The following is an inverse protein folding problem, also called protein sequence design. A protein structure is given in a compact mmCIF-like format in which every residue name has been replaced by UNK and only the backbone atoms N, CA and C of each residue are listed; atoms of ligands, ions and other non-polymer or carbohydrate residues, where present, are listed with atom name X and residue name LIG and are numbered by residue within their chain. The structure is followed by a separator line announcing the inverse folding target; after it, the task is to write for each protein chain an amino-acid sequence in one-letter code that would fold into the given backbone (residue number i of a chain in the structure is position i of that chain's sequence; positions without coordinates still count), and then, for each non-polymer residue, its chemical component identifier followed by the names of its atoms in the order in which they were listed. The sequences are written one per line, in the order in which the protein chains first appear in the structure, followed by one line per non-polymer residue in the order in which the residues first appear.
data_IF_047585879417
#
_entry.id   IF_047585879417
#
_cell.length_a   1.000
_cell.length_b   1.000
_cell.length_c   1.000
_cell.angle_alpha   90.00
_cell.angle_beta   90.00
_cell.angle_gamma   90.00
#
_symmetry.space_group_name_H-M   'P 1'
#
loop_
_entity.id
_entity.type
_entity.pdbx_description
1 polymer ?
#
# COMPACT_ATOMS: atom_id res chain seq x y z
N UNK A 1 -9.90 29.17 -9.32
CA UNK A 1 -9.34 28.75 -10.63
C UNK A 1 -10.82 28.25 -11.12
N UNK A 2 -11.45 28.72 -12.19
CA UNK A 2 -12.99 27.87 -12.20
C UNK A 2 -12.80 26.89 -13.57
N UNK A 3 -11.61 26.16 -13.65
CA UNK A 3 -11.61 25.26 -14.79
C UNK A 3 -10.79 24.30 -14.92
N UNK A 4 -10.67 22.97 -15.56
CA UNK A 4 -9.77 22.46 -15.89
C UNK A 4 -8.99 22.93 -17.05
N UNK A 5 -7.46 23.37 -16.88
CA UNK A 5 -7.02 24.04 -18.22
C UNK A 5 -7.36 23.53 -18.88
N UNK A 6 -7.83 24.24 -20.40
CA UNK A 6 -8.26 23.72 -21.72
C UNK A 6 -7.36 23.24 -22.28
N UNK A 7 -5.71 22.69 -21.94
CA UNK A 7 -4.85 22.04 -23.08
C UNK A 7 -4.73 21.06 -21.93
N UNK A 8 -5.31 20.54 -21.04
CA UNK A 8 -5.50 19.32 -20.56
C UNK A 8 -6.84 18.61 -20.98
N UNK A 9 -7.76 19.20 -20.80
CA UNK A 9 -9.25 18.67 -21.68
C UNK A 9 -8.72 18.71 -22.74
N UNK A 10 -8.15 19.66 -23.95
CA UNK A 10 -7.38 19.01 -25.42
C UNK A 10 -6.96 17.67 -25.69
N UNK A 11 -5.92 17.79 -24.57
CA UNK A 11 -4.86 15.90 -25.00
C UNK A 11 -5.64 15.33 -24.75
N UNK A 12 -6.66 15.50 -23.59
CA UNK A 12 -7.66 14.50 -23.09
C UNK A 12 -8.99 14.57 -22.38
N UNK A 13 -9.86 14.96 -22.93
CA UNK A 13 -11.08 14.69 -22.61
C UNK A 13 -12.13 14.10 -22.06
N UNK A 14 -11.43 12.95 -21.83
CA UNK A 14 -12.08 11.75 -21.04
C UNK A 14 -11.49 11.59 -19.69
N UNK A 15 -10.45 11.93 -19.39
CA UNK A 15 -9.83 12.38 -18.28
C UNK A 15 -9.87 13.57 -17.47
N UNK A 16 -10.01 14.38 -18.66
CA UNK A 16 -10.19 15.93 -18.06
C UNK A 16 -11.56 16.65 -18.98
N UNK A 17 -12.65 16.60 -18.54
CA UNK A 17 -14.30 17.13 -19.41
C UNK A 17 -13.97 18.34 -19.03
N UNK A 18 -14.79 19.04 -20.16
CA UNK A 18 -14.87 20.42 -20.16
C UNK A 18 -15.72 20.96 -19.09
N UNK A 19 -15.65 21.72 -18.07
CA UNK A 19 -15.97 22.76 -17.14
C UNK A 19 -16.50 21.95 -16.03
N UNK A 20 -15.12 21.15 -16.03
CA UNK A 20 -15.64 20.88 -14.59
C UNK A 20 -14.09 20.97 -13.50
N UNK A 21 -14.26 21.35 -12.52
CA UNK A 21 -13.64 22.17 -11.58
C UNK A 21 -13.03 21.66 -10.50
N UNK A 22 -14.16 20.37 -10.38
CA UNK A 22 -13.35 19.33 -8.71
C UNK A 22 -13.54 18.23 -9.18
N UNK A 23 -13.03 17.72 -8.15
CA UNK A 23 -13.21 15.99 -8.03
C UNK A 23 -13.94 15.37 -7.98
N UNK A 24 -14.99 15.98 -7.00
CA UNK A 24 -16.35 15.72 -6.98
C UNK A 24 -17.60 15.36 -8.60
N UNK A 25 -16.85 16.33 -9.18
CA UNK A 25 -18.16 16.42 -10.41
C UNK A 25 -17.45 15.02 -11.60
N UNK A 26 -16.10 14.63 -11.61
CA UNK A 26 -15.04 13.72 -12.57
C UNK A 26 -16.03 12.20 -12.04
N UNK A 27 -16.44 11.30 -12.70
CA UNK A 27 -16.23 10.00 -12.28
C UNK A 27 -15.42 9.34 -11.56
N UNK A 28 -15.68 8.63 -11.01
CA UNK A 28 -14.93 7.57 -9.39
C UNK A 28 -13.48 7.15 -10.15
N UNK A 29 -13.72 6.17 -10.90
CA UNK A 29 -12.28 5.85 -11.50
C UNK A 29 -11.44 6.68 -12.05
N UNK A 30 -11.86 7.92 -12.46
CA UNK A 30 -10.63 8.73 -12.86
C UNK A 30 -10.57 9.82 -12.09
N UNK A 31 -11.19 10.08 -10.74
CA UNK A 31 -10.76 10.47 -9.89
C UNK A 31 -9.89 9.92 -8.58
N UNK A 32 -10.19 8.80 -8.45
CA UNK A 32 -8.96 7.88 -7.87
C UNK A 32 -7.78 7.77 -8.91
N UNK A 33 -8.11 7.78 -9.83
CA UNK A 33 -6.81 7.40 -10.80
C UNK A 33 -5.77 8.52 -10.76
N UNK A 34 -6.67 10.51 -10.74
CA UNK A 34 -5.71 11.43 -10.98
C UNK A 34 -5.50 11.52 -9.47
N UNK A 35 -5.97 11.46 -8.36
CA UNK A 35 -5.42 11.31 -7.13
C UNK A 35 -4.03 10.26 -6.89
N UNK A 36 -3.98 9.39 -7.16
CA UNK A 36 -3.00 8.26 -7.24
C UNK A 36 -1.57 8.53 -7.98
N UNK A 37 -2.25 8.79 -9.16
CA UNK A 37 -1.04 9.73 -10.35
C UNK A 37 -0.55 10.90 -9.41
N UNK A 38 -1.22 12.15 -8.64
CA UNK A 38 -0.96 13.00 -8.44
C UNK A 38 0.35 12.43 -6.80
N UNK A 39 -0.12 11.41 -6.47
CA UNK A 39 0.58 11.04 -5.52
C UNK A 39 2.27 10.62 -5.77
N UNK A 40 1.68 10.01 -6.89
CA UNK A 40 2.76 8.99 -7.43
C UNK A 40 4.05 9.51 -8.18
N UNK A 41 3.38 10.91 -8.66
CA UNK A 41 4.25 11.89 -10.04
C UNK A 41 4.87 12.68 -8.76
N UNK A 42 4.65 12.99 -7.63
CA UNK A 42 5.50 13.70 -6.92
C UNK A 42 7.21 13.56 -6.91
N UNK A 43 7.89 14.07 -6.63
CA UNK A 43 9.17 13.62 -6.22
C UNK A 43 9.57 13.03 -4.59
N UNK A 44 9.05 13.71 -3.90
CA UNK A 44 8.75 13.60 -2.76
C UNK A 44 7.51 13.06 -1.78
N UNK A 45 7.38 12.40 -1.17
CA UNK A 45 5.74 11.40 -0.74
C UNK A 45 4.72 12.63 -0.43
N UNK A 46 3.56 12.49 -0.81
CA UNK A 46 2.47 13.11 -0.02
C UNK A 46 1.67 12.67 0.74
N UNK A 47 1.80 11.84 2.01
CA UNK A 47 0.95 10.91 2.35
C UNK A 47 -0.32 11.41 2.26
N UNK A 48 -0.98 12.73 2.89
CA UNK A 48 -2.10 12.82 2.60
C UNK A 48 -3.01 12.62 1.25
N UNK A 49 -2.18 12.45 0.69
CA UNK A 49 -2.55 12.19 -0.97
C UNK A 49 -2.83 10.66 -1.45
N UNK A 50 -2.30 10.15 -0.68
CA UNK A 50 -1.69 8.80 -0.74
C UNK A 50 -3.13 7.90 0.16
N UNK A 51 -3.29 8.57 1.45
CA UNK A 51 -4.66 8.54 2.15
C UNK A 51 -5.94 8.50 1.44
N UNK A 52 -5.94 9.92 0.74
CA UNK A 52 -6.93 10.14 -0.43
C UNK A 52 -7.34 9.03 -1.15
N UNK A 53 -6.07 9.18 -1.78
CA UNK A 53 -6.54 8.16 -3.04
C UNK A 53 -7.04 6.78 -2.53
N UNK A 54 -6.44 6.15 -1.40
CA UNK A 54 -6.77 4.73 -0.50
C UNK A 54 -7.94 4.98 -0.15
N UNK A 55 -8.92 5.86 0.47
CA UNK A 55 -10.00 5.63 1.50
C UNK A 55 -10.99 6.23 0.03
N UNK A 56 -10.80 7.31 -0.95
CA UNK A 56 -12.29 7.93 -1.26
C UNK A 56 -12.74 6.96 -2.21
N UNK A 57 -14.22 7.02 -2.33
CA UNK A 57 -15.09 6.49 -3.58
C UNK A 57 -15.09 5.27 -3.36
N UNK A 58 -15.27 4.94 -1.91
CA UNK A 58 -15.73 3.75 -1.47
C UNK A 58 -14.36 2.61 -1.39
N UNK A 59 -13.54 3.31 -0.90
CA UNK A 59 -12.07 2.68 -0.83
C UNK A 59 -11.79 1.79 -3.00
N UNK A 60 -11.83 2.38 -3.89
CA UNK A 60 -12.03 1.97 -4.93
C UNK A 60 -11.15 1.34 -5.20
N UNK A 61 -9.72 2.43 -5.08
CA UNK A 61 -7.93 2.73 -5.38
C UNK A 61 -7.88 1.25 -4.90
N UNK A 62 -7.95 0.81 -3.58
CA UNK A 62 -7.71 0.19 -2.40
C UNK A 62 -8.24 -1.45 -2.96
N UNK A 63 -9.70 -1.67 -3.15
CA UNK A 63 -9.92 -2.57 -3.54
C UNK A 63 -9.50 -3.39 -5.02
N UNK A 64 -8.80 -2.51 -5.85
CA UNK A 64 -8.24 -2.72 -7.52
C UNK A 64 -6.57 -3.41 -6.83
N UNK A 65 -6.05 -2.48 -5.73
CA UNK A 65 -4.75 -2.88 -5.47
C UNK A 65 -4.53 -3.97 -4.85
N UNK A 66 -5.76 -4.28 -4.02
CA UNK A 66 -5.44 -5.35 -2.80
C UNK A 66 -5.82 -6.74 -4.09
N UNK A 67 -7.01 -6.52 -4.83
CA UNK A 67 -7.45 -7.84 -5.81
C UNK A 67 -6.41 -8.30 -6.68
N UNK A 68 -5.58 -7.33 -7.26
CA UNK A 68 -4.19 -6.89 -7.94
C UNK A 68 -3.15 -8.24 -7.66
N UNK A 69 -3.03 -7.72 -6.02
CA UNK A 69 -2.06 -8.36 -5.63
C UNK A 69 -2.11 -10.03 -4.84
N UNK A 70 -3.70 -10.31 -4.98
CA UNK A 70 -3.69 -11.12 -3.98
C UNK A 70 -3.11 -12.34 -3.93
N UNK A 71 -2.66 -12.63 -5.25
CA UNK A 71 -1.90 -14.35 -5.79
C UNK A 71 -0.89 -13.90 -6.59
N UNK A 72 -0.27 -12.47 -6.30
CA UNK A 72 0.72 -12.45 -7.05
C UNK A 72 2.20 -13.22 -6.31
N UNK A 73 2.68 -14.03 -7.14
CA UNK A 73 4.18 -14.89 -6.48
C UNK A 73 4.81 -14.03 -5.77
N UNK A 74 5.08 -14.18 -4.43
CA UNK A 74 6.34 -13.08 -3.83
C UNK A 74 7.37 -13.98 -4.09
N UNK A 75 8.17 -13.17 -4.71
CA UNK A 75 9.76 -13.72 -4.79
C UNK A 75 10.36 -12.79 -3.65
N UNK A 76 11.04 -13.26 -2.30
CA UNK A 76 11.57 -12.47 -1.67
C UNK A 76 12.78 -12.30 -2.00
N UNK A 77 13.11 -11.08 -3.01
CA UNK A 77 14.41 -10.66 -3.11
C UNK A 77 14.73 -9.83 -1.85
N UNK A 78 16.17 -10.27 -1.11
CA UNK A 78 16.65 -9.19 0.11
C UNK A 78 17.05 -8.43 -0.68
N UNK A 79 16.66 -7.12 -0.78
CA UNK A 79 17.40 -5.78 -0.90
C UNK A 79 18.52 -5.40 0.27
N UNK A 80 19.50 -5.02 -0.06
CA UNK A 80 20.41 -4.40 1.03
C UNK A 80 19.46 -3.01 1.07
N UNK A 81 20.28 -2.50 2.08
CA UNK A 81 20.01 -0.76 2.40
C UNK A 81 20.43 0.43 1.61
N UNK A 82 19.96 1.10 1.16
CA UNK A 82 20.29 2.08 0.32
C UNK A 82 21.78 3.09 0.24
N UNK A 83 22.25 2.83 1.55
CA UNK A 83 23.29 3.17 2.02
C UNK A 83 23.43 4.93 2.07
N UNK A 84 22.40 5.91 1.71
CA UNK A 84 22.19 6.79 1.68
C UNK A 84 22.42 7.64 2.58
N UNK A 85 23.13 9.00 2.96
CA UNK A 85 23.02 9.72 3.93
C UNK A 85 21.80 10.51 4.54
N UNK A 86 21.07 10.09 4.07
CA UNK A 86 19.31 10.39 4.99
C UNK A 86 19.02 9.29 5.31
N UNK A 87 19.18 8.11 4.88
CA UNK A 87 18.85 6.74 4.95
C UNK A 87 18.47 6.45 6.25
N UNK A 88 17.34 6.64 7.05
CA UNK A 88 16.84 5.85 8.30
C UNK A 88 17.18 4.66 7.75
N UNK A 89 18.19 3.64 8.67
CA UNK A 89 18.04 1.67 8.29
C UNK A 89 17.04 1.02 8.77
N UNK A 90 16.10 1.58 9.30
CA UNK A 90 14.60 0.67 9.56
C UNK A 90 13.76 1.30 8.23
N UNK A 91 13.50 2.40 7.75
CA UNK A 91 12.96 3.18 6.50
C UNK A 91 13.71 2.82 5.06
N UNK A 92 14.68 1.93 5.38
CA UNK A 92 15.11 1.94 4.37
C UNK A 92 14.86 0.84 3.54
N UNK A 93 14.48 0.96 2.12
CA UNK A 93 12.92 0.32 0.90
C UNK A 93 13.20 -1.34 1.64
N UNK A 94 11.63 -1.36 2.14
CA UNK A 94 11.85 -2.76 2.43
C UNK A 94 11.50 -3.53 1.15
N UNK A 95 11.72 -4.81 0.71
CA UNK A 95 11.88 -5.25 -0.68
C UNK A 95 10.33 -5.32 -0.99
N UNK A 96 10.35 -4.61 -2.20
CA UNK A 96 8.94 -4.05 -2.56
C UNK A 96 8.46 -5.58 -3.41
N UNK A 97 7.86 -6.18 -2.88
CA UNK A 97 7.21 -7.79 -2.93
C UNK A 97 5.58 -7.57 -2.72
N UNK A 98 4.64 -8.03 -3.53
CA UNK A 98 3.14 -8.43 -3.32
C UNK A 98 2.83 -8.21 -1.46
N UNK A 99 3.61 -9.28 -0.96
CA UNK A 99 3.01 -9.26 0.42
C UNK A 99 3.39 -8.28 0.93
N UNK A 100 4.52 -7.19 0.79
CA UNK A 100 4.95 -6.26 1.45
C UNK A 100 3.64 -5.22 1.38
N UNK A 101 2.95 -5.08 -0.16
CA UNK A 101 2.34 -3.79 -0.51
C UNK A 101 1.21 -4.21 0.11
N UNK A 102 0.42 -5.14 0.42
CA UNK A 102 -0.79 -5.58 0.37
C UNK A 102 -0.91 -5.79 2.11
N UNK A 103 0.44 -6.35 3.01
CA UNK A 103 0.08 -5.71 4.21
C UNK A 103 0.30 -4.03 4.34
N UNK A 104 1.26 -3.33 3.85
CA UNK A 104 0.99 -1.54 4.03
C UNK A 104 -0.37 -1.08 3.88
N UNK A 105 -0.96 -2.18 2.68
CA UNK A 105 -2.09 -1.00 2.41
C UNK A 105 -3.53 -2.07 3.61
N UNK A 106 -3.22 -2.65 3.94
CA UNK A 106 -3.64 -3.37 4.95
C UNK A 106 -3.86 -2.75 6.50
N UNK A 107 -2.55 -2.50 6.87
CA UNK A 107 -2.07 -1.36 8.17
C UNK A 107 -2.50 0.18 8.01
N UNK A 108 -2.15 0.73 6.67
CA UNK A 108 -3.05 1.78 6.44
C UNK A 108 -4.49 1.96 6.73
N UNK A 109 -5.35 0.62 6.32
CA UNK A 109 -6.91 0.59 6.77
C UNK A 109 -7.21 0.48 8.15
N UNK A 110 -6.02 -0.63 8.81
CA UNK A 110 -6.91 -0.64 10.21
C UNK A 110 -5.97 0.27 11.14
N UNK A 111 -5.61 1.50 10.14
CA UNK A 111 -5.00 2.64 11.71
C UNK A 111 -5.64 4.00 11.15
N UNK A 112 -6.65 3.55 10.13
CA UNK A 112 -7.14 4.85 9.26
C UNK A 112 -8.57 4.77 9.25
N UNK A 113 -9.26 3.51 9.44
CA UNK A 113 -10.98 3.47 9.60
C UNK A 113 -11.12 2.56 10.88
N UNK A 114 -11.91 3.23 11.15
CA UNK A 114 -12.96 2.57 12.38
C UNK A 114 -14.04 2.05 12.21
N UNK A 115 -14.37 1.59 11.12
CA UNK A 115 -15.35 0.94 10.72
C UNK A 115 -14.44 -0.81 10.23
N UNK A 116 -15.23 -1.56 11.30
CA UNK A 116 -14.30 -2.84 11.84
C UNK A 116 -15.05 -3.80 10.37
N UNK A 117 -16.10 -4.10 10.03
CA UNK A 117 -15.87 -4.33 8.21
C UNK A 117 -15.20 -4.26 7.26
N UNK A 118 -14.64 -2.82 7.43
CA UNK A 118 -13.83 -2.41 6.17
C UNK A 118 -12.86 -3.26 5.59
N UNK A 119 -12.17 -3.96 6.32
CA UNK A 119 -11.03 -4.51 6.08
C UNK A 119 -11.33 -6.05 5.58
N UNK A 120 -12.39 -6.60 5.90
CA UNK A 120 -13.38 -7.79 5.51
C UNK A 120 -14.13 -7.58 3.87
N UNK A 121 -14.37 -6.17 4.03
CA UNK A 121 -15.73 -5.93 2.79
C UNK A 121 -14.10 -6.01 1.86
N UNK A 122 -13.20 -5.76 1.94
CA UNK A 122 -12.14 -5.20 0.91
C UNK A 122 -11.26 -6.67 0.85
N UNK A 123 -10.95 -7.73 1.44
CA UNK A 123 -10.46 -8.67 1.43
C UNK A 123 -11.12 -9.70 1.15
N UNK A 124 -12.12 -10.30 1.53
CA UNK A 124 -13.13 -11.61 1.34
C UNK A 124 -13.59 -11.71 -0.07
N UNK A 125 -13.62 -10.71 -0.83
CA UNK A 125 -13.84 -10.84 -2.55
C UNK A 125 -12.95 -11.76 -3.29
N UNK A 126 -11.91 -11.74 -2.82
CA UNK A 126 -10.72 -11.69 -3.40
C UNK A 126 -10.54 -13.28 -2.60
N UNK A 127 -10.46 -13.83 -1.22
CA UNK A 127 -9.80 -14.55 -0.22
C UNK A 127 -10.81 -15.63 -0.87
N UNK A 128 -12.23 -15.77 -1.21
CA UNK A 128 -13.03 -16.61 -1.64
C UNK A 128 -12.45 -17.21 -2.74
N UNK A 129 -11.86 -16.48 -3.68
CA UNK A 129 -11.00 -17.39 -4.96
C UNK A 129 -9.71 -17.17 -5.23
N UNK A 130 -8.95 -17.57 -4.28
CA UNK A 130 -7.43 -17.34 -4.18
C UNK A 130 -6.59 -19.06 -4.27
N UNK A 131 -8.36 -19.75 -4.25
CA UNK A 131 -7.72 -21.08 -3.72
C UNK A 131 -6.51 -21.62 -3.15
N UNK A 132 -5.80 -20.70 -2.88
CA UNK A 132 -4.65 -20.89 -1.67
C UNK A 132 -4.68 -21.06 -0.31
N UNK A 133 -5.87 -21.65 -0.14
CA UNK A 133 -6.03 -22.24 1.47
C UNK A 133 -5.22 -23.04 2.25
N UNK A 134 -4.38 -23.74 1.64
CA UNK A 134 -3.05 -24.80 1.99
C UNK A 134 -2.54 -24.01 3.76
N UNK A 135 -2.36 -23.01 3.66
CA UNK A 135 -1.59 -22.30 4.61
C UNK A 135 -2.46 -21.77 5.71
N UNK A 136 -3.66 -21.91 5.67
CA UNK A 136 -4.45 -21.99 6.67
C UNK A 136 -4.70 -23.14 7.43
N UNK A 137 -4.17 -24.58 7.03
CA UNK A 137 -4.22 -25.94 7.09
C UNK A 137 -2.95 -25.63 8.72
N UNK A 138 -3.72 -26.74 9.55
CA UNK A 138 -2.81 -26.51 11.07
C UNK A 138 -1.40 -27.57 10.85
N UNK A 139 -1.81 -28.14 9.37
CA UNK A 139 -0.25 -28.97 9.32
C UNK A 139 1.39 -28.37 8.73
N UNK A 140 0.28 -26.78 8.25
CA UNK A 140 1.07 -25.85 7.30
C UNK A 140 1.10 -24.65 7.97
N UNK A 141 1.48 -24.98 9.12
CA UNK A 141 2.07 -23.52 10.56
C UNK A 141 3.58 -23.23 10.12
N UNK A 142 4.26 -23.94 10.07
CA UNK A 142 5.95 -24.05 9.40
C UNK A 142 5.46 -22.95 7.29
N UNK A 143 4.20 -22.86 7.51
CA UNK A 143 4.45 -22.49 5.71
C UNK A 143 4.86 -20.97 6.27
N UNK A 144 6.19 -19.89 5.87
CA UNK A 144 6.21 -19.06 5.08
C UNK A 144 6.00 -18.26 3.86
N UNK A 145 5.47 -18.68 3.01
CA UNK A 145 4.65 -19.06 1.65
C UNK A 145 3.35 -19.00 1.51
N UNK A 146 3.12 -17.55 2.38
CA UNK A 146 1.50 -17.66 2.87
C UNK A 146 1.22 -16.81 1.63
N UNK A 147 -0.09 -16.62 1.13
CA UNK A 147 -0.64 -15.39 0.32
C UNK A 147 -0.78 -13.95 0.93
N UNK A 148 -0.37 -13.21 0.26
CA UNK A 148 -0.14 -12.01 0.31
C UNK A 148 -1.15 -11.15 1.44
N UNK A 149 -2.60 -11.83 1.66
CA UNK A 149 -4.00 -11.30 2.10
C UNK A 149 -3.59 -12.12 3.36
N UNK A 150 -2.82 -13.59 3.32
CA UNK A 150 -2.88 -14.32 4.58
C UNK A 150 -1.71 -13.39 5.49
N UNK A 151 -0.52 -13.17 4.78
CA UNK A 151 0.64 -13.01 5.36
C UNK A 151 0.46 -11.26 5.77
N UNK A 152 -0.52 -10.09 5.22
CA UNK A 152 -1.17 -9.44 6.03
C UNK A 152 -1.79 -9.34 7.47
N UNK A 153 -2.52 -10.41 7.40
CA UNK A 153 -3.63 -10.66 8.60
C UNK A 153 -2.10 -10.86 10.05
N UNK A 154 -1.44 -11.81 9.68
CA UNK A 154 -0.53 -12.04 10.19
C UNK A 154 0.69 -11.12 10.72
N UNK A 155 1.21 -10.45 10.09
CA UNK A 155 1.42 -9.06 9.92
C UNK A 155 0.87 -7.91 11.22
N UNK A 156 -0.45 -8.28 10.95
CA UNK A 156 -1.46 -6.95 12.06
C UNK A 156 -1.59 -7.48 13.14
N UNK A 157 -1.64 -9.08 13.45
CA UNK A 157 -1.54 -9.70 14.69
C UNK A 157 -0.22 -9.73 15.68
N UNK A 158 1.38 -9.49 14.93
CA UNK A 158 2.27 -9.36 15.15
C UNK A 158 2.69 -8.66 16.60
N UNK A 159 2.57 -7.39 16.66
CA UNK A 159 2.49 -6.37 17.65
C UNK A 159 1.86 -7.02 19.02
N UNK A 160 0.61 -7.55 18.98
CA UNK A 160 -0.20 -8.63 20.01
C UNK A 160 0.41 -10.00 20.62
N UNK A 161 1.31 -10.14 19.77
CA UNK A 161 2.26 -11.55 19.81
C UNK A 161 3.54 -10.96 20.87
N UNK A 162 3.83 -10.47 20.53
CA UNK A 162 5.56 -9.84 20.45
C UNK A 162 5.59 -9.58 22.28
N UNK A 163 4.65 -9.22 22.89
CA UNK A 163 5.08 -9.03 24.26
C UNK A 163 4.99 -10.64 25.08
N UNK A 164 4.15 -11.69 24.35
CA UNK A 164 3.79 -13.03 24.86
C UNK A 164 4.98 -13.74 24.34
N UNK A 165 5.34 -13.48 23.31
CA UNK A 165 6.80 -14.33 22.93
C UNK A 165 7.77 -13.77 23.42
N UNK A 166 8.49 -12.50 23.80
CA UNK A 166 8.83 -11.87 25.09
C UNK A 166 9.06 -12.23 26.10
N UNK A 167 8.02 -12.49 26.97
CA UNK A 167 7.75 -13.30 28.21
C UNK A 167 8.60 -14.58 28.31
N UNK A 168 8.03 -15.32 27.17
CA UNK A 168 8.60 -16.84 27.57
C UNK A 168 10.57 -16.57 26.81
N UNK A 169 10.72 -16.07 26.15
CA UNK A 169 12.17 -15.80 25.79
C UNK A 169 12.79 -15.65 27.65
N UNK A 170 12.16 -14.57 28.32
CA UNK A 170 12.57 -14.12 29.70
C UNK A 170 12.69 -15.27 30.70
N UNK A 171 11.74 -16.27 30.41
CA UNK A 171 11.60 -17.96 31.12
C UNK A 171 12.65 -18.52 30.36
N UNK A 172 13.24 -18.46 29.25
CA UNK A 172 14.53 -19.70 28.62
C UNK A 172 15.79 -19.11 29.06
N UNK A 173 16.15 -20.05 30.05
CA UNK A 173 17.43 -20.30 30.50
C UNK A 173 18.51 -19.98 29.57
N UNK A 174 19.48 -18.89 29.84
CA UNK A 174 20.83 -18.83 28.80
C UNK A 174 21.83 -19.79 28.66
N UNK A 175 21.48 -20.73 29.15
CA UNK A 175 22.23 -22.08 29.08
C UNK A 175 21.18 -23.50 28.68
N UNK A 176 21.15 -24.48 27.38
CA UNK A 176 20.62 -25.31 27.83
C UNK A 176 20.89 -26.03 29.58
N UNK A 177 19.81 -26.74 29.98
CA UNK A 177 20.00 -27.64 31.12
C UNK A 177 20.90 -28.15 30.74
N UNK A 178 21.48 -28.28 32.14
CA UNK A 178 23.06 -29.57 32.03
C UNK A 178 22.55 -30.65 31.46
N UNK A 179 23.79 -31.21 30.97
CA UNK A 179 23.52 -32.73 30.48
C UNK A 179 23.32 -33.64 31.40
N UNK A 180 22.16 -34.20 31.88
CA UNK A 180 22.01 -35.34 32.74
C UNK A 180 22.90 -36.04 32.64
N UNK A 181 22.70 -36.98 33.40
CA UNK A 181 24.24 -38.30 33.50
C UNK A 181 23.82 -39.47 33.10
N UNK A 182 22.22 -39.12 32.69
CA UNK A 182 21.69 -40.53 31.85
C UNK A 182 20.89 -39.84 30.37
N UNK A 183 21.20 -40.21 29.16
CA UNK A 183 20.98 -39.73 28.27
C UNK A 183 19.22 -39.57 27.88
N UNK A 184 18.48 -40.71 28.41
CA UNK A 184 17.15 -40.82 29.02
C UNK A 184 16.33 -39.92 29.00
N UNK A 185 17.30 -39.22 31.02
CA UNK A 185 16.34 -38.41 31.26
C UNK A 185 16.51 -36.67 30.59
N UNK A 186 17.02 -36.72 29.78
CA UNK A 186 17.02 -35.26 28.93
C UNK A 186 16.32 -34.92 27.96
N UNK A 187 15.80 -36.06 27.67
CA UNK A 187 14.51 -36.17 26.96
C UNK A 187 13.30 -35.32 27.05
N UNK A 188 13.36 -36.35 28.99
CA UNK A 188 11.93 -36.04 29.47
C UNK A 188 12.04 -34.78 30.06
N UNK A 189 12.97 -33.77 30.67
CA UNK A 189 13.03 -32.49 30.98
C UNK A 189 13.23 -31.83 30.03
N UNK A 190 13.71 -32.19 29.21
CA UNK A 190 13.65 -30.62 27.67
C UNK A 190 11.63 -30.76 27.37
N UNK A 191 11.44 -31.88 27.26
CA UNK A 191 9.70 -32.16 26.85
C UNK A 191 9.16 -30.99 27.71
N UNK A 192 9.31 -31.58 28.75
CA UNK A 192 8.73 -30.81 29.71
C UNK A 192 8.46 -29.04 30.15
N UNK A 193 9.59 -28.64 29.96
CA UNK A 193 10.41 -27.35 29.90
C UNK A 193 9.30 -26.89 28.59
N UNK A 194 9.79 -27.48 27.51
CA UNK A 194 8.87 -27.11 26.02
C UNK A 194 7.28 -27.21 26.07
N UNK A 195 6.99 -27.85 26.99
CA UNK A 195 5.59 -28.32 26.95
C UNK A 195 5.14 -26.87 27.68
N UNK A 196 5.84 -26.65 28.72
CA UNK A 196 5.46 -25.20 29.85
C UNK A 196 5.68 -24.17 29.10
N UNK A 197 6.73 -24.01 28.23
CA UNK A 197 6.89 -22.80 27.42
C UNK A 197 5.79 -22.50 26.62
N UNK A 198 5.47 -23.44 25.79
CA UNK A 198 4.26 -23.61 24.41
C UNK A 198 2.83 -22.96 25.24
N UNK A 199 2.44 -23.99 26.47
CA UNK A 199 1.62 -23.58 27.33
C UNK A 199 1.72 -21.87 27.72
N UNK A 200 2.89 -21.42 27.94
CA UNK A 200 2.74 -20.18 28.55
C UNK A 200 2.30 -19.08 27.08
N UNK A 201 2.76 -19.33 26.12
CA UNK A 201 2.43 -18.60 24.68
C UNK A 201 1.28 -18.56 24.27
N UNK A 202 0.31 -19.85 24.61
CA UNK A 202 -0.95 -19.86 24.43
C UNK A 202 -2.12 -19.37 25.41
N UNK A 203 -1.59 -19.54 26.90
CA UNK A 203 -2.24 -18.94 27.93
C UNK A 203 -1.83 -17.62 28.24
N UNK A 204 -0.70 -16.83 27.41
CA UNK A 204 -0.29 -15.44 27.26
C UNK A 204 -1.17 -14.67 26.46
N UNK A 205 -1.42 -15.50 24.91
CA UNK A 205 -2.21 -15.40 24.53
C UNK A 205 -3.87 -14.92 24.38
N UNK A 206 -4.34 -15.71 25.10
CA UNK A 206 -5.15 -15.69 26.14
C UNK A 206 -5.75 -14.15 26.94
N UNK A 207 -4.41 -14.31 27.68
CA UNK A 207 -4.18 -13.04 28.81
C UNK A 207 -4.29 -11.75 28.30
N UNK A 208 -4.29 -11.52 26.64
CA UNK A 208 -3.93 -10.50 25.73
C UNK A 208 -4.77 -10.40 24.66
N UNK A 209 -5.77 -11.22 24.93
CA UNK A 209 -6.67 -11.50 23.36
C UNK A 209 -7.49 -10.07 23.04
N UNK A 210 -7.64 -8.83 24.22
CA UNK A 210 -8.36 -7.83 23.11
C UNK A 210 -7.18 -6.75 22.59
N UNK A 211 -5.72 -7.12 22.78
CA UNK A 211 -4.85 -6.45 22.03
C UNK A 211 -4.72 -6.57 20.89
N UNK A 212 -5.66 -7.68 20.02
CA UNK A 212 -5.42 -8.33 18.76
C UNK A 212 -6.67 -7.13 17.99
N UNK A 213 -6.16 -6.46 16.77
CA UNK A 213 -7.54 -5.70 15.65
C UNK A 213 -8.31 -6.59 15.82
N UNK A 214 -9.42 -6.02 15.68
CA UNK A 214 -10.89 -6.35 15.83
C UNK A 214 -11.08 -6.78 14.53
N UNK A 215 -10.90 -5.70 13.84
CA UNK A 215 -11.25 -6.01 12.02
C UNK A 215 -10.42 -7.36 11.86
N UNK A 216 -8.67 -7.47 12.08
CA UNK A 216 -8.43 -8.75 11.89
C UNK A 216 -9.59 -10.05 12.50
N UNK A 217 -9.88 -10.18 13.81
CA UNK A 217 -10.93 -10.93 14.13
C UNK A 217 -12.02 -10.96 13.05
N UNK A 218 -12.34 -10.12 13.05
CA UNK A 218 -13.69 -10.10 12.24
C UNK A 218 -13.11 -10.80 10.91
N UNK A 219 -12.67 -10.52 10.12
CA UNK A 219 -12.15 -10.78 8.63
C UNK A 219 -11.64 -12.56 9.20
N UNK A 220 -11.14 -12.89 10.19
CA UNK A 220 -10.49 -14.26 10.20
C UNK A 220 -11.99 -14.57 10.68
N UNK A 221 -12.81 -14.35 11.21
CA UNK A 221 -14.05 -14.94 11.47
C UNK A 221 -14.83 -15.36 10.03
N UNK A 222 -14.39 -13.94 9.04
CA UNK A 222 -15.41 -14.22 7.96
C UNK A 222 -15.24 -15.46 6.83
N UNK A 223 -13.56 -15.59 7.29
CA UNK A 223 -12.74 -16.84 6.05
C UNK A 223 -13.42 -17.80 7.20
N UNK A 224 -13.29 -18.17 7.81
CA UNK A 224 -13.90 -19.38 8.44
C UNK A 224 -15.17 -19.97 8.19
N UNK A 225 -15.83 -18.91 7.73
CA UNK A 225 -17.29 -19.66 7.22
C UNK A 225 -17.31 -19.63 5.80
N UNK A 226 -16.42 -19.60 5.19
CA UNK A 226 -16.47 -20.23 3.65
C UNK A 226 -15.06 -21.24 3.89
N UNK A 227 -14.31 -21.88 4.50
CA UNK A 227 -13.18 -22.35 4.58
C UNK A 227 -13.66 -23.94 3.32
N UNK A 228 -12.39 -23.84 2.65
CA UNK A 228 -12.73 -25.93 2.08
C UNK A 228 -12.97 -27.02 3.50
N UNK A 229 -13.72 -27.63 3.22
CA UNK A 229 -14.26 -28.86 4.49
C UNK A 229 -12.43 -29.70 4.46
N UNK A 230 -11.62 -29.49 3.45
CA UNK A 230 -10.42 -30.30 3.40
C UNK A 230 -9.56 -29.65 4.26
N UNK A 231 -9.50 -28.28 4.71
CA UNK A 231 -8.65 -27.29 5.32
C UNK A 231 -9.21 -27.43 6.83
N UNK A 232 -7.99 -27.74 7.87
CA UNK A 232 -8.62 -27.63 9.42
C UNK A 232 -7.31 -26.89 10.38
N UNK A 233 -8.03 -25.46 10.40
CA UNK A 233 -7.03 -24.73 11.14
C UNK A 233 -6.98 -25.15 12.86
N UNK A 234 -5.56 -24.53 13.11
CA UNK A 234 -4.85 -24.84 14.44
C UNK A 234 -6.33 -24.26 15.58
N UNK A 235 -6.55 -24.87 16.36
CA UNK A 235 -7.41 -25.04 17.25
C UNK A 235 -9.09 -24.87 16.86
N UNK A 236 -8.96 -25.13 15.20
CA UNK A 236 -10.85 -25.34 14.79
C UNK A 236 -11.16 -23.84 14.71
N UNK A 237 -10.73 -22.59 14.30
CA UNK A 237 -10.36 -21.45 13.77
C UNK A 237 -9.42 -21.22 12.85
N UNK A 238 -9.68 -19.83 12.11
CA UNK A 238 -8.76 -19.18 10.97
C UNK A 238 -7.82 -18.21 12.27
N UNK A 239 -8.75 -17.50 12.97
CA UNK A 239 -7.83 -16.63 13.97
C UNK A 239 -6.63 -17.32 14.99
N UNK A 240 -7.04 -18.80 15.70
CA UNK A 240 -6.23 -19.11 16.25
C UNK A 240 -4.50 -19.98 15.61
N UNK A 241 -4.99 -19.98 14.07
CA UNK A 241 -4.22 -20.45 13.19
C UNK A 241 -3.05 -19.39 12.81
N UNK A 242 -3.96 -18.30 12.58
CA UNK A 242 -2.94 -16.41 12.51
C UNK A 242 -2.25 -16.44 13.72
N UNK A 243 -2.96 -16.47 14.61
CA UNK A 243 -1.72 -15.96 15.95
C UNK A 243 -1.03 -17.27 15.96
N UNK A 244 -1.15 -18.65 15.90
CA UNK A 244 -0.12 -19.78 16.30
C UNK A 244 1.31 -19.17 15.10
N UNK A 245 0.71 -18.75 13.57
CA UNK A 245 1.53 -18.25 12.96
C UNK A 245 2.20 -16.83 12.91
N UNK A 246 2.17 -16.08 13.51
CA UNK A 246 2.58 -14.90 13.93
C UNK A 246 3.56 -15.42 15.27
N UNK A 247 3.24 -16.08 16.41
CA UNK A 247 4.20 -16.81 16.96
C UNK A 247 5.23 -17.06 16.44
N UNK A 248 4.81 -18.02 15.72
CA UNK A 248 6.07 -18.77 14.60
C UNK A 248 7.04 -17.73 14.01
N UNK A 249 6.44 -17.22 13.42
CA UNK A 249 7.31 -15.92 12.10
C UNK A 249 8.19 -15.20 13.70
N UNK A 250 7.83 -14.72 14.77
CA UNK A 250 8.35 -13.69 15.59
C UNK A 250 9.47 -15.12 16.51
N UNK A 251 9.39 -16.43 16.82
CA UNK A 251 9.84 -16.90 16.99
C UNK A 251 11.28 -17.47 16.02
N UNK A 252 11.07 -17.83 14.72
CA UNK A 252 11.86 -18.10 13.89
C UNK A 252 12.79 -17.31 13.24
N UNK A 253 12.75 -15.60 14.03
CA UNK A 253 13.30 -14.52 13.37
C UNK A 253 14.12 -14.06 14.68
N UNK A 254 15.37 -14.83 14.22
CA UNK A 254 16.46 -14.07 15.52
C UNK A 254 16.74 -12.78 15.84
N UNK A 255 16.35 -11.87 14.51
CA UNK A 255 16.33 -10.29 14.83
C UNK A 255 15.18 -9.75 15.63
N UNK A 256 13.91 -10.51 15.76
CA UNK A 256 13.09 -10.12 16.14
C UNK A 256 13.26 -10.61 17.68
N UNK A 257 13.67 -12.16 17.91
CA UNK A 257 13.83 -12.07 19.22
C UNK A 257 14.99 -11.40 19.77
N UNK A 258 15.80 -10.60 19.31
CA UNK A 258 16.93 -9.65 19.80
C UNK A 258 16.10 -8.34 19.82
N UNK A 259 15.15 -8.08 19.10
CA UNK A 259 14.48 -7.00 19.14
C UNK A 259 13.30 -6.92 20.38
N UNK A 260 13.40 -8.24 21.02
CA UNK A 260 11.84 -8.21 21.72
C UNK A 260 12.71 -8.57 23.67
N UNK A 261 14.44 -8.65 23.51
CA UNK A 261 14.83 -8.87 24.73
C UNK A 261 15.64 -7.67 24.98
N UNK A 262 15.80 -7.59 26.33
CA UNK A 262 16.50 -6.57 26.69
C UNK A 262 18.08 -6.57 26.35
N UNK A 263 18.66 -7.73 25.91
CA UNK A 263 19.95 -8.24 25.91
C UNK A 263 20.08 -9.23 24.35
N UNK A 264 21.24 -9.19 23.97
CA UNK A 264 20.89 -10.80 22.49
C UNK A 264 20.72 -11.55 23.19
N UNK A 265 20.19 -12.60 22.56
CA UNK A 265 19.83 -13.81 22.65
C UNK A 265 21.08 -14.47 22.67
N UNK A 266 21.35 -15.01 23.51
CA UNK A 266 22.09 -16.36 23.75
C UNK A 266 22.05 -17.35 22.37
N UNK A 267 23.12 -18.36 22.20
CA UNK A 267 23.32 -19.14 21.10
C UNK A 267 21.74 -20.22 21.81
N UNK A 268 22.22 -20.35 22.74
CA UNK A 268 21.47 -21.82 23.77
C UNK A 268 19.74 -21.10 23.84
N UNK A 269 19.51 -20.00 24.06
CA UNK A 269 18.28 -19.70 24.31
C UNK A 269 17.78 -19.82 23.09
N UNK A 270 18.07 -19.67 21.67
CA UNK A 270 18.10 -19.31 20.19
C UNK A 270 17.57 -20.90 19.96
N UNK A 271 18.40 -21.99 20.16
CA UNK A 271 18.61 -23.15 19.64
C UNK A 271 16.97 -23.66 20.87
N UNK A 272 16.42 -23.25 21.97
CA UNK A 272 15.17 -23.54 22.74
C UNK A 272 13.99 -23.12 21.82
N UNK A 273 14.18 -21.85 21.67
CA UNK A 273 13.38 -21.05 21.14
C UNK A 273 13.00 -21.28 19.88
N UNK A 274 14.00 -22.01 18.96
CA UNK A 274 13.18 -22.88 17.57
C UNK A 274 12.68 -24.19 17.88
N UNK A 275 12.88 -24.96 19.09
CA UNK A 275 12.92 -26.08 19.30
C UNK A 275 11.04 -25.88 20.47
N UNK A 276 10.94 -24.64 21.10
CA UNK A 276 9.59 -24.22 20.92
C UNK A 276 8.44 -23.90 19.33
N UNK A 277 9.33 -23.24 18.46
CA UNK A 277 8.66 -22.53 17.18
C UNK A 277 8.14 -24.52 16.43
N UNK A 278 9.15 -25.15 16.71
CA UNK A 278 8.53 -26.89 15.89
C UNK A 278 7.44 -27.19 17.01
N UNK A 279 7.64 -26.97 17.88
CA UNK A 279 6.33 -27.52 19.21
C UNK A 279 5.01 -26.70 18.75
N UNK A 280 5.07 -25.44 18.46
CA UNK A 280 4.02 -24.93 17.73
C UNK A 280 2.94 -25.80 16.41
N UNK A 281 4.19 -26.41 14.92
CA UNK A 281 3.39 -26.96 14.48
C UNK A 281 3.25 -28.03 14.46
N UNK A 282 3.04 -29.02 15.78
CA UNK A 282 2.65 -30.33 16.29
C UNK A 282 1.31 -30.08 16.85
N UNK A 283 1.42 -28.93 17.57
CA UNK A 283 0.02 -28.04 18.39
C UNK A 283 -1.31 -29.51 18.25
N UNK A 284 -1.45 -29.57 17.29
CA UNK A 284 -2.43 -30.63 16.88
C UNK A 284 -2.71 -32.55 17.42
N UNK A 285 -1.38 -32.97 17.69
CA UNK A 285 -0.83 -34.13 18.20
C UNK A 285 -0.65 -34.04 19.65
N UNK A 286 -0.35 -32.88 19.90
CA UNK A 286 -0.62 -32.63 21.70
C UNK A 286 -1.62 -32.38 22.37
N UNK A 287 -1.63 -32.48 23.92
CA UNK A 287 -2.73 -32.16 24.63
C UNK A 287 -2.81 -30.48 24.88
N UNK A 288 -2.76 -29.51 23.96
CA UNK A 288 -3.11 -28.53 23.56
C UNK A 288 -4.62 -28.08 23.48
N UNK A 289 -5.12 -29.06 22.75
CA UNK A 289 -7.08 -28.56 22.35
C UNK A 289 -7.49 -27.45 23.63
N UNK A 290 -7.54 -27.85 24.55
CA UNK A 290 -8.18 -27.09 25.32
C UNK A 290 -7.85 -25.89 25.72
N UNK A 291 -6.49 -25.29 25.68
CA UNK A 291 -6.07 -24.21 25.54
C UNK A 291 -6.20 -23.54 24.30
N UNK A 292 -5.90 -24.73 23.36
CA UNK A 292 -6.27 -23.49 21.85
C UNK A 292 -7.97 -23.35 21.76
N UNK A 293 -8.73 -23.58 22.41
CA UNK A 293 -10.08 -23.19 22.74
C UNK A 293 -10.08 -22.34 23.61
N UNK A 294 -9.58 -22.17 24.46
CA UNK A 294 -9.61 -20.86 25.36
C UNK A 294 -9.49 -19.84 24.89
N UNK A 295 -8.16 -19.69 24.29
CA UNK A 295 -7.41 -18.64 23.41
C UNK A 295 -8.53 -18.41 22.11
N UNK A 296 -9.18 -19.07 21.87
CA UNK A 296 -9.82 -19.12 20.41
C UNK A 296 -11.37 -18.36 20.80
N UNK A 297 -11.89 -18.66 22.21
CA UNK A 297 -13.25 -17.89 22.98
C UNK A 297 -12.59 -17.02 22.88
N UNK A 298 -11.27 -16.34 24.19
CA UNK A 298 -11.32 -15.17 24.46
C UNK A 298 -10.54 -14.16 22.36
N UNK A 299 -10.55 -14.67 22.10
CA UNK A 299 -10.67 -13.49 20.91
C UNK A 299 -11.87 -13.76 20.06
N UNK A 300 -12.35 -14.58 20.07
CA UNK A 300 -13.73 -14.69 19.49
C UNK A 300 -15.06 -13.83 20.06
N UNK A 301 -14.68 -13.50 21.63
CA UNK A 301 -15.68 -12.85 22.69
C UNK A 301 -15.81 -11.23 22.54
N UNK A 302 -14.25 -11.03 21.93
CA UNK A 302 -14.65 -9.69 21.11
C UNK A 302 -15.50 -9.00 20.42
N UNK A 303 -16.17 -10.17 19.46
CA UNK A 303 -17.34 -9.60 18.19
C UNK A 303 -18.72 -9.56 18.96
N UNK A 304 -18.81 -10.50 20.10
CA UNK A 304 -19.88 -10.65 21.08
C UNK A 304 -20.31 -9.08 21.79
N UNK A 305 -19.32 -8.73 21.58
CA UNK A 305 -19.39 -7.21 22.35
C UNK A 305 -19.92 -6.08 21.15
N UNK A 306 -20.03 -6.47 19.81
CA UNK A 306 -19.98 -5.68 18.75
C UNK A 306 -21.13 -5.52 17.95
N UNK A 307 -21.35 -4.01 18.56
CA UNK A 307 -23.01 -3.48 18.15
C UNK A 307 -22.70 -3.25 16.69
N UNK A 308 -23.86 -3.66 16.18
CA UNK A 308 -23.97 -4.19 14.40
C UNK A 308 -24.26 -2.39 13.83
N UNK A 309 -24.22 -1.39 14.70
CA UNK A 309 -25.04 0.21 14.32
C UNK A 309 -23.39 1.37 14.08
N UNK A 310 -22.31 0.58 13.32
CA UNK A 310 -21.80 1.56 13.12
C UNK A 310 -21.99 2.27 11.43
N UNK A 311 -22.63 3.12 11.64
CA UNK A 311 -22.23 3.73 10.06
C UNK A 311 -21.30 3.52 9.61
N UNK A 312 -20.82 3.74 8.09
CA UNK A 312 -19.24 3.58 7.62
C UNK A 312 -19.16 5.27 7.69
N UNK A 313 -18.16 5.69 8.50
CA UNK A 313 -17.89 6.43 8.24
C UNK A 313 -16.36 7.25 6.82
N UNK A 314 -17.44 7.19 6.03
CA UNK A 314 -16.57 7.68 4.56
C UNK A 314 -16.64 8.72 4.49
N UNK A 315 -14.96 8.91 3.88
CA UNK A 315 -14.27 10.24 3.10
C UNK A 315 -15.24 10.92 2.08
N UNK A 316 -16.14 10.42 1.79
CA UNK A 316 -16.81 10.33 0.17
C UNK A 316 -18.09 11.25 0.60
N UNK A 317 -18.62 11.66 2.15
CA UNK A 317 -19.52 12.37 2.65
C UNK A 317 -18.91 14.12 2.98
N UNK A 318 -17.96 14.21 3.09
CA UNK A 318 -17.08 15.69 2.84
C UNK A 318 -17.58 16.19 1.57
N UNK A 319 -17.78 17.14 1.70
CA UNK A 319 -18.25 17.93 0.39
C UNK A 319 -17.14 19.15 0.07
N UNK A 320 -16.21 19.53 0.94
CA UNK A 320 -15.72 20.66 1.35
C UNK A 320 -14.09 20.25 1.15
N UNK A 321 -13.55 20.26 -0.30
CA UNK A 321 -12.28 20.06 -0.45
C UNK A 321 -11.17 20.06 0.58
N UNK A 322 -11.06 21.38 1.11
CA UNK A 322 -10.56 21.65 2.51
C UNK A 322 -10.05 20.55 3.77
N UNK A 323 -11.57 20.44 4.23
CA UNK A 323 -12.42 19.14 5.66
C UNK A 323 -11.56 18.26 4.65
N UNK A 324 -11.75 17.54 3.64
CA UNK A 324 -11.18 16.18 3.24
C UNK A 324 -9.60 16.07 3.30
N UNK A 325 -9.00 17.67 2.72
CA UNK A 325 -7.55 17.60 3.25
C UNK A 325 -7.15 17.57 4.11
N UNK A 326 -7.74 18.45 5.37
CA UNK A 326 -7.69 18.35 7.07
C UNK A 326 -7.80 17.15 7.66
N UNK A 327 -8.47 16.03 7.15
CA UNK A 327 -9.31 14.81 7.34
C UNK A 327 -7.61 13.83 6.89
N UNK A 328 -7.51 14.33 5.60
CA UNK A 328 -6.42 13.04 5.19
C UNK A 328 -5.11 13.09 5.94
N UNK A 329 -4.82 14.63 6.35
CA UNK A 329 -3.36 15.25 6.93
C UNK A 329 -3.55 14.45 8.35
N UNK A 330 -4.50 14.76 9.10
CA UNK A 330 -4.85 13.99 10.38
C UNK A 330 -4.24 12.01 10.75
N UNK A 331 -5.44 11.66 9.55
CA UNK A 331 -5.19 10.44 9.36
C UNK A 331 -3.69 9.65 8.92
N UNK A 332 -3.02 10.59 8.22
CA UNK A 332 -1.73 10.22 7.72
C UNK A 332 -0.79 10.79 8.66
N UNK A 333 -1.06 11.71 9.88
CA UNK A 333 0.20 11.73 10.90
C UNK A 333 -0.26 10.35 12.01
N UNK A 334 -2.07 10.06 12.29
CA UNK A 334 -2.29 8.57 12.89
C UNK A 334 -1.14 7.71 12.25
N UNK A 335 -0.89 7.27 11.15
CA UNK A 335 -0.18 6.12 10.58
C UNK A 335 1.40 6.78 10.85
N UNK A 336 2.07 7.72 10.64
CA UNK A 336 3.27 8.28 10.67
C UNK A 336 3.45 8.12 12.04
N UNK A 337 2.27 7.85 13.46
CA UNK A 337 2.67 7.67 14.72
C UNK A 337 3.45 7.04 14.79
N UNK A 338 3.44 5.46 13.84
CA UNK A 338 4.08 4.42 14.10
C UNK A 338 5.33 4.40 13.34
N UNK A 339 6.35 3.49 13.65
CA UNK A 339 7.67 2.83 12.51
C UNK A 339 6.69 2.04 11.15
N UNK A 340 6.14 0.85 11.88
CA UNK A 340 5.42 -0.33 10.75
C UNK A 340 4.11 0.69 9.98
N UNK A 341 4.06 2.08 10.53
CA UNK A 341 3.03 2.61 9.57
C UNK A 341 3.83 3.91 8.07
N UNK A 342 4.82 4.03 8.77
CA UNK A 342 5.73 5.00 8.01
C UNK A 342 6.64 4.07 7.27
N UNK A 343 7.06 3.30 7.18
CA UNK A 343 7.28 2.13 6.51
C UNK A 343 5.99 1.83 5.24
N UNK A 344 4.84 1.39 6.02
CA UNK A 344 3.54 1.24 5.08
C UNK A 344 3.41 2.30 3.80
N UNK A 345 3.18 3.23 4.56
CA UNK A 345 3.53 4.48 3.62
C UNK A 345 4.49 4.65 2.36
N UNK A 346 5.40 4.59 3.05
CA UNK A 346 6.85 4.53 1.88
C UNK A 346 6.57 3.29 1.11
N UNK A 347 6.19 2.19 1.32
CA UNK A 347 5.86 0.76 0.38
C UNK A 347 5.02 1.12 -0.56
N UNK A 348 3.67 1.67 -0.30
CA UNK A 348 2.62 2.29 -1.08
C UNK A 348 3.09 3.27 -1.96
N UNK A 349 3.81 4.16 -1.54
CA UNK A 349 4.19 5.22 -2.58
C UNK A 349 5.04 4.87 -3.55
N UNK A 350 6.43 3.80 -3.33
CA UNK A 350 7.31 3.23 -4.18
C UNK A 350 6.28 2.56 -4.84
N UNK A 351 5.58 1.36 -4.55
CA UNK A 351 4.63 0.90 -5.55
C UNK A 351 3.62 1.71 -6.52
N UNK A 352 2.88 2.47 -6.36
CA UNK A 352 2.35 3.69 -7.33
C UNK A 352 3.24 4.60 -8.35
N UNK A 353 4.57 4.26 -7.45
CA UNK A 353 5.59 5.03 -8.73
C UNK A 353 6.16 4.22 -9.35
N UNK A 354 5.88 2.72 -9.38
CA UNK A 354 6.23 1.85 -10.17
C UNK A 354 5.10 1.09 -11.32
N UNK A 355 4.17 1.29 -10.88
CA UNK A 355 2.84 0.35 -10.84
C UNK A 355 1.67 1.15 -11.80
N UNK A 356 1.81 2.62 -11.95
CA UNK A 356 0.70 3.69 -12.25
C UNK A 356 0.07 3.21 -13.67
N UNK A 357 0.69 2.36 -14.66
CA UNK A 357 0.36 2.31 -15.90
C UNK A 357 -0.71 0.90 -15.51
N UNK A 358 0.02 0.06 -14.64
CA UNK A 358 -1.23 -0.96 -14.55
C UNK A 358 -2.78 -0.74 -13.57
N UNK A 359 -2.47 0.60 -12.45
CA UNK A 359 -3.90 0.79 -11.67
C UNK A 359 -4.32 1.90 -12.66
N UNK A 360 -4.17 2.28 -13.60
CA UNK A 360 -4.77 2.79 -14.64
C UNK A 360 -5.25 1.78 -15.83
N UNK A 361 -4.97 0.99 -16.68
CA UNK A 361 -5.43 0.07 -16.81
C UNK A 361 -6.35 -1.00 -15.56
N UNK A 362 -6.26 -1.26 -14.43
CA UNK A 362 -6.85 -1.85 -13.64
C UNK A 362 -8.40 -1.04 -13.16
N UNK A 363 -8.25 0.61 -13.27
CA UNK A 363 -9.42 1.00 -13.58
C UNK A 363 -10.42 1.52 -14.53
N UNK A 364 -9.93 0.87 -15.46
CA UNK A 364 -10.45 0.98 -17.28
C UNK A 364 -10.40 2.60 -17.60
N UNK A 365 -9.48 3.34 -17.24
CA UNK A 365 -8.59 4.76 -17.72
C UNK A 365 -8.05 4.59 -18.75
N UNK A 366 -8.69 5.62 -20.20
CA UNK A 366 -7.93 5.89 -20.99
C UNK A 366 -6.75 6.27 -20.70
N UNK A 367 -5.29 5.80 -21.47
CA UNK A 367 -4.51 6.36 -21.38
C UNK A 367 -4.19 7.67 -21.82
N UNK A 368 -3.38 8.89 -20.65
CA UNK A 368 -3.41 9.96 -20.84
C UNK A 368 -2.99 10.80 -22.46
N UNK A 369 -2.06 9.78 -23.31
CA UNK A 369 -2.19 9.80 -24.82
C UNK A 369 -2.89 9.03 -25.54
N UNK A 370 -3.20 9.16 -26.47
CA UNK A 370 -3.86 8.42 -27.10
C UNK A 370 -2.81 7.51 -27.75
N UNK A 371 -3.07 5.68 -27.56
CA UNK A 371 -2.27 4.73 -27.99
C UNK A 371 -3.00 4.23 -29.61
N UNK A 372 -1.94 3.88 -30.30
CA UNK A 372 -2.81 3.09 -31.76
C UNK A 372 -2.71 2.13 -31.64
N UNK A 373 -2.06 1.00 -30.63
CA UNK A 373 -2.20 -0.07 -30.96
C UNK A 373 -2.35 -0.51 -29.49
N UNK A 374 -3.03 -1.95 -29.77
CA UNK A 374 -3.18 -3.17 -28.64
C UNK A 374 -2.09 -3.25 -27.65
N UNK A 375 -1.38 -3.03 -27.02
CA UNK A 375 -0.46 -3.30 -26.32
C UNK A 375 -0.21 -4.33 -25.27
N UNK A 376 0.45 -5.03 -24.54
CA UNK A 376 -0.03 -6.09 -23.67
C UNK A 376 -0.27 -5.73 -22.45
N UNK A 377 -0.96 -5.96 -21.63
CA UNK A 377 -1.86 -5.86 -20.27
C UNK A 377 -0.67 -5.31 -19.63
N UNK A 378 0.28 -4.38 -19.09
CA UNK A 378 0.10 -3.69 -17.78
C UNK A 378 0.68 -4.83 -16.74
N UNK A 379 1.92 -5.29 -16.70
CA UNK A 379 2.65 -6.34 -15.87
C UNK A 379 2.57 -5.85 -14.68
N UNK A 380 2.62 -6.13 -13.31
CA UNK A 380 3.06 -5.39 -12.02
C UNK A 380 4.64 -5.69 -11.51
N UNK A 381 5.48 -4.41 -11.32
CA UNK A 381 7.02 -4.65 -11.32
C UNK A 381 7.39 -4.39 -9.81
N UNK A 382 7.48 -5.33 -9.73
CA UNK A 382 8.33 -5.10 -8.33
C UNK A 382 9.80 -5.10 -8.04
N UNK A 383 10.42 -5.37 -9.40
CA UNK A 383 12.05 -5.34 -9.54
C UNK A 383 12.44 -3.72 -9.39
N UNK A 384 13.59 -3.41 -8.76
CA UNK A 384 14.04 -2.00 -8.92
C UNK A 384 14.20 -1.98 -10.34
N UNK A 385 14.12 -0.39 -10.90
CA UNK A 385 14.27 0.23 -11.98
C UNK A 385 15.41 -0.11 -12.00
N UNK A 386 16.34 -0.72 -12.65
CA UNK A 386 17.50 -0.83 -13.44
C UNK A 386 18.25 0.43 -12.95
N UNK A 387 19.63 0.25 -12.34
CA UNK A 387 20.55 1.66 -11.09
C UNK A 387 21.11 2.69 -12.62
N UNK A 388 21.17 1.91 -14.04
CA UNK A 388 21.51 2.25 -14.75
C UNK A 388 20.58 3.31 -15.33
N UNK A 389 20.38 4.45 -15.26
CA UNK A 389 19.86 5.38 -16.06
C UNK A 389 19.89 4.60 -17.55
N UNK A 390 18.76 4.93 -18.08
CA UNK A 390 18.54 4.34 -19.89
C UNK A 390 18.08 5.58 -20.27
N UNK A 391 18.55 6.70 -20.81
CA UNK A 391 17.98 7.90 -21.83
C UNK A 391 17.14 7.62 -22.87
N UNK A 392 17.13 6.53 -23.66
CA UNK A 392 16.08 5.91 -24.26
C UNK A 392 14.80 5.54 -23.86
N UNK A 393 15.12 4.93 -22.59
CA UNK A 393 13.71 4.43 -22.07
C UNK A 393 12.66 5.55 -21.22
N UNK A 394 13.79 6.90 -21.24
CA UNK A 394 12.79 7.58 -20.59
C UNK A 394 12.24 8.61 -21.48
N UNK A 395 13.11 9.07 -22.90
CA UNK A 395 12.85 9.70 -24.13
C UNK A 395 11.60 8.88 -24.36
N UNK A 396 11.17 7.44 -24.42
CA UNK A 396 9.96 6.94 -24.75
C UNK A 396 8.64 7.24 -24.10
N UNK A 397 9.10 7.90 -22.67
CA UNK A 397 8.01 8.04 -21.69
C UNK A 397 7.38 9.30 -21.76
N UNK A 398 6.02 9.83 -21.40
CA UNK A 398 6.06 11.31 -20.83
C UNK A 398 5.29 10.89 -19.28
N UNK A 399 5.18 11.11 -18.10
CA UNK A 399 4.96 10.95 -17.01
C UNK A 399 4.91 9.24 -16.93
N UNK A 400 4.27 8.87 -16.54
CA UNK A 400 4.01 7.44 -16.66
C UNK A 400 3.86 6.61 -17.86
N UNK A 401 3.36 7.30 -18.97
CA UNK A 401 2.34 6.74 -20.27
C UNK A 401 3.48 6.67 -21.23
N UNK A 402 3.81 5.44 -22.20
CA UNK A 402 4.76 5.09 -22.97
C UNK A 402 4.08 6.28 -23.96
N UNK A 403 5.29 7.08 -24.50
CA UNK A 403 5.38 8.01 -25.67
C UNK A 403 5.01 7.13 -27.01
N UNK A 404 3.83 7.04 -27.76
CA UNK A 404 3.86 6.55 -29.11
C UNK A 404 3.94 7.95 -30.01
N UNK A 405 5.36 7.74 -30.97
CA UNK A 405 4.92 9.47 -32.00
C UNK A 405 4.54 8.84 -32.83
N UNK A 406 4.12 7.67 -33.13
CA UNK A 406 3.23 7.53 -34.39
C UNK A 406 1.58 7.93 -33.95
N UNK A 407 1.42 7.52 -32.48
CA UNK A 407 0.12 8.12 -31.87
C UNK A 407 -0.24 9.23 -32.02
N UNK A 408 0.74 9.99 -31.84
CA UNK A 408 0.95 11.86 -31.22
C UNK A 408 0.74 12.32 -32.82
N UNK A 409 1.50 11.72 -33.38
CA UNK A 409 1.50 12.65 -35.29
C UNK A 409 0.43 11.98 -35.52
N UNK A 410 -0.55 10.99 -35.60
CA UNK A 410 -1.88 10.87 -35.94
C UNK A 410 -2.71 11.69 -34.88
N UNK A 411 -2.93 12.04 -33.94
CA UNK A 411 -3.44 13.02 -32.80
C UNK A 411 -4.45 13.60 -33.75
N UNK A 412 -5.43 13.28 -33.75
CA UNK A 412 -6.83 14.64 -34.30
C UNK A 412 -7.34 15.19 -33.61
N UNK A 413 -6.42 16.65 -32.79
CA UNK A 413 -7.27 17.41 -31.97
C UNK A 413 -7.89 18.25 -32.79
N UNK A 414 -8.81 18.71 -32.08
CA UNK A 414 -9.28 19.88 -32.41
C UNK A 414 -8.43 21.13 -31.95
N UNK A 415 -7.48 21.79 -33.15
CA UNK A 415 -6.28 22.50 -33.05
C UNK A 415 -7.14 23.74 -32.63
N UNK A 416 -8.41 23.92 -33.42
CA UNK A 416 -8.91 25.47 -33.34
C UNK A 416 -9.54 25.36 -32.50
N UNK A 417 -10.40 24.70 -31.37
CA UNK A 417 -10.40 24.95 -30.24
C UNK A 417 -9.72 25.19 -29.54
N UNK A 418 -8.68 24.44 -29.25
CA UNK A 418 -7.17 24.40 -28.29
C UNK A 418 -7.00 26.57 -28.77
N UNK A 419 -6.40 26.70 -29.87
CA UNK A 419 -5.79 28.10 -30.35
C UNK A 419 -6.68 29.11 -29.89
N UNK A 420 -7.55 28.53 -30.02
CA UNK A 420 -8.72 29.87 -28.92
C UNK A 420 -9.44 29.87 -27.88
N UNK A 421 -9.36 28.34 -26.56
CA UNK A 421 -8.79 28.16 -25.40
C UNK A 421 -7.83 29.17 -24.93
N UNK A 422 -8.54 29.69 -23.65
CA UNK A 422 -7.71 30.17 -22.67
C UNK A 422 -6.80 29.21 -21.84
N UNK A 423 -5.19 28.97 -22.58
CA UNK A 423 -4.43 27.85 -22.15
C UNK A 423 -4.29 28.09 -20.14
N UNK A 424 -4.90 28.42 -19.59
CA UNK A 424 -5.11 29.54 -18.60
C UNK A 424 -3.57 30.22 -18.31
N UNK A 425 -2.73 30.98 -19.32
CA UNK A 425 -2.02 31.93 -19.40
C UNK A 425 -3.28 33.15 -19.30
N UNK A 426 -2.88 34.12 -18.16
CA UNK A 426 -3.16 35.81 -18.16
C UNK A 426 -2.45 36.03 -19.47
N UNK A 427 -3.54 37.11 -19.86
CA UNK A 427 -3.61 37.57 -21.16
C UNK A 427 -2.09 38.13 -21.10
N UNK A 428 -1.43 38.82 -20.00
CA UNK A 428 -0.25 39.41 -20.60
C UNK A 428 0.86 38.52 -20.17
N UNK A 429 0.62 37.39 -19.51
CA UNK A 429 1.67 35.94 -20.16
C UNK A 429 1.98 35.73 -21.06
N UNK A 430 0.91 35.79 -21.81
CA UNK A 430 0.68 35.20 -23.76
C UNK A 430 1.58 36.70 -24.61
N UNK A 431 1.15 37.63 -24.05
CA UNK A 431 1.55 39.00 -24.63
C UNK A 431 3.12 38.99 -24.75
N UNK A 432 3.87 38.72 -23.35
CA UNK A 432 4.76 38.90 -23.15
C UNK A 432 5.55 37.45 -23.79
N UNK A 433 5.29 36.26 -23.72
CA UNK A 433 6.03 35.20 -24.47
C UNK A 433 5.68 35.41 -25.92
N UNK A 434 5.12 35.57 -26.78
CA UNK A 434 4.75 36.02 -28.38
C UNK A 434 5.86 37.86 -28.33
N UNK A 435 5.84 38.53 -27.58
CA UNK A 435 6.90 39.61 -27.85
C UNK A 435 8.30 39.18 -27.28
N UNK A 436 8.64 37.85 -26.91
CA UNK A 436 10.26 37.16 -26.81
C UNK A 436 10.00 36.73 -27.78
N UNK A 437 9.35 36.14 -28.93
CA UNK A 437 9.58 35.40 -29.97
C UNK A 437 10.82 36.37 -31.01
N UNK A 438 11.58 35.26 -31.85
CA UNK A 438 12.63 36.16 -32.65
C UNK A 438 11.50 36.71 -33.60
N UNK A 439 10.73 36.36 -34.30
CA UNK A 439 10.09 37.21 -35.22
C UNK A 439 9.60 38.53 -34.42
N UNK A 440 9.42 38.92 -33.29
CA UNK A 440 8.76 40.31 -32.54
C UNK A 440 9.54 41.61 -32.10
N UNK A 441 11.11 40.35 -32.17
CA UNK A 441 12.39 41.33 -32.11
C UNK A 441 12.91 42.83 -33.27
N UNK A 442 13.60 43.88 -32.96
CA UNK A 442 13.61 44.81 -33.82
C UNK A 442 14.83 44.02 -35.36
N UNK A 443 15.28 43.35 -34.77
CA UNK A 443 16.29 42.89 -35.40
C UNK A 443 16.03 41.11 -36.41
N UNK A 444 14.47 41.07 -36.20
CA UNK A 444 14.53 39.86 -36.76
C UNK A 444 14.49 39.78 -38.24
N UNK A 445 15.14 38.92 -38.84
CA UNK A 445 15.46 38.20 -40.47
C UNK A 445 14.29 37.89 -41.08
N UNK A 446 12.87 38.58 -41.14
CA UNK A 446 11.92 38.15 -41.68
C UNK A 446 11.49 38.53 -43.44
N UNK A 447 11.34 36.87 -43.94
CA UNK A 447 10.27 37.36 -44.98
C UNK A 447 9.25 38.20 -45.00
N UNK A 448 9.17 39.06 -46.96
CA UNK A 448 7.61 39.88 -46.93
C UNK A 448 6.85 39.80 -46.27
N UNK A 449 6.13 38.14 -46.21
CA UNK A 449 5.09 37.48 -45.91
C UNK A 449 5.38 37.07 -44.40
N UNK A 450 6.16 36.80 -43.88
CA UNK A 450 6.24 36.83 -42.31
C UNK A 450 6.11 38.53 -41.87
N UNK A 451 6.75 39.30 -42.19
CA UNK A 451 6.85 40.92 -41.75
C UNK A 451 4.98 41.02 -42.19
N UNK A 452 4.26 40.94 -42.90
CA UNK A 452 2.98 41.44 -43.06
C UNK A 452 2.34 41.08 -42.31
N UNK A 453 2.67 39.27 -41.60
CA UNK A 453 1.99 38.62 -40.73
C UNK A 453 2.33 39.15 -39.19
N UNK A 454 3.47 39.81 -39.38
CA UNK A 454 3.95 39.75 -37.83
C UNK A 454 3.26 41.16 -37.85
N UNK A 455 3.32 42.49 -38.30
CA UNK A 455 2.31 43.49 -38.52
C UNK A 455 0.95 43.62 -38.37
N UNK A 456 0.09 42.32 -38.68
CA UNK A 456 -1.07 41.95 -38.43
C UNK A 456 -1.64 41.44 -36.94
N UNK A 457 -0.41 41.31 -36.28
CA UNK A 457 -0.66 40.54 -34.91
C UNK A 457 -0.07 41.85 -33.61
N UNK A 458 1.01 42.43 -34.41
CA UNK A 458 1.35 43.56 -33.26
C UNK A 458 0.88 44.16 -32.20
N UNK A 459 -0.74 44.90 -33.07
CA UNK A 459 -1.73 45.44 -32.69
C UNK A 459 -2.36 44.74 -31.22
N UNK A 460 -2.52 43.97 -31.36
CA UNK A 460 -3.08 43.21 -30.81
C UNK A 460 -1.76 42.53 -29.13
N UNK A 461 -0.47 42.80 -29.31
CA UNK A 461 0.42 42.73 -27.99
C UNK A 461 0.56 43.82 -27.23
N UNK A 462 0.35 45.37 -27.79
CA UNK A 462 0.27 46.28 -26.63
C UNK A 462 -1.14 46.41 -26.24
N UNK A 463 -0.97 46.25 -24.68
CA UNK A 463 -1.79 46.92 -23.77
C UNK A 463 -2.40 47.66 -23.75
N UNK A 464 -3.64 48.24 -24.09
CA UNK A 464 -4.06 49.58 -23.26
C UNK A 464 -4.22 49.61 -22.36
N UNK A 465 -3.21 49.85 -20.91
CA UNK A 465 -3.47 50.09 -19.87
C UNK A 465 -2.19 50.62 -19.47
N UNK A 466 -1.73 51.96 -20.22
CA UNK A 466 -0.71 52.52 -19.60
C UNK A 466 -1.26 53.73 -19.02
N UNK A 467 -1.30 53.90 -17.71
CA UNK A 467 -1.66 55.08 -16.82
C UNK A 467 -1.69 56.58 -17.14
N UNK A 468 -0.36 56.58 -18.22
CA UNK A 468 0.56 57.57 -18.66
C UNK A 468 0.55 58.52 -19.64
N UNK A 469 -0.42 58.52 -20.32
CA UNK A 469 -1.03 59.44 -20.72
C UNK A 469 -2.79 60.48 -21.05
N UNK A 470 -2.71 61.32 -20.33
CA UNK A 470 -3.72 62.42 -20.26
C UNK A 470 -3.35 63.56 -19.89
N UNK A 471 -2.90 63.83 -21.02
CA UNK A 471 -2.71 65.97 -20.67
C UNK A 471 -3.71 66.44 -20.70
#
# INVERSE_FOLDING_TARGET
IDSTPAWLTFLNPTLFPRGKSSLGHIGDNIAVYLTLLTAASRPHPQYPLIIRGLLMRQYLGTKIMMTGLQDAPGQVSTGEPCGGPMCMKHLCTPPLIPHTVYAAIAQILVKCVDWTPALCRLMSPGVKHSGLWDSLDRTQVWNIQRPPWHHALVQLVTPSVAGVVSEVIRAVPPQPPAKPAHPSQLSVRLEHHLAAWTLQLLTGMEGVADTVPLSVIYVAHTINTYLPPTIKPTGGHVITQIVVNAMYSAINSRVSLDELNDAPITDGQWDMMIAVGERLCSLHDGNYDTHLKQMTQALLAQLEDMEDDGEEDSLDEYTDEDVIECVCTALANTVLSSVQGQHALVVVWEFLKRNMEWVQEALGIPAILPLISDHPPAQLIFTPHPPIYNPIYYYKRVVYTRLDQESLMSFKGDWDTILWNDFGLPKDTIIDLVKQRPEFQEEALLTKSQKASVNKLKPFLNNTHDPKTKK
#
